data_IF_948621473196
#
_entry.id   IF_948621473196
#
_cell.length_a   1.000
_cell.length_b   1.000
_cell.length_c   1.000
_cell.angle_alpha   90.00
_cell.angle_beta   90.00
_cell.angle_gamma   90.00
#
_symmetry.space_group_name_H-M   'P 1'
#
loop_
_entity.id
_entity.type
_entity.pdbx_description
1 polymer ?
#
# COMPACT_ATOMS: atom_id res chain seq x y z
N UNK A 1 17.95 22.40 -1.87
CA UNK A 1 16.63 22.29 -1.14
C UNK A 1 16.09 21.56 -2.55
N UNK A 2 16.10 20.07 -2.81
CA UNK A 2 15.50 19.72 -4.15
C UNK A 2 13.91 19.88 -3.79
N UNK A 3 13.46 20.49 -5.03
CA UNK A 3 11.84 20.55 -5.49
C UNK A 3 11.66 19.19 -5.52
N UNK A 4 10.57 18.69 -4.50
CA UNK A 4 9.73 17.07 -5.06
C UNK A 4 8.79 17.55 -6.28
N UNK A 5 9.32 16.31 -7.14
CA UNK A 5 8.88 16.03 -8.69
C UNK A 5 6.93 16.63 -8.23
N UNK A 6 6.42 17.41 -8.61
CA UNK A 6 5.08 17.65 -8.74
C UNK A 6 4.11 17.38 -9.82
N UNK A 7 3.05 16.64 -9.60
CA UNK A 7 2.48 15.82 -10.09
C UNK A 7 1.58 17.06 -10.67
N UNK A 8 1.18 16.93 -11.95
CA UNK A 8 0.23 17.73 -12.70
C UNK A 8 -1.24 17.54 -12.83
N UNK A 9 -1.85 18.28 -12.10
CA UNK A 9 -3.41 18.18 -11.97
C UNK A 9 -4.14 18.38 -13.40
N UNK A 10 -5.43 17.70 -13.68
CA UNK A 10 -6.72 17.76 -14.57
C UNK A 10 -6.58 19.59 -15.30
N UNK A 11 -6.01 19.69 -16.35
CA UNK A 11 -5.99 20.77 -17.20
C UNK A 11 -5.11 21.82 -16.92
N UNK A 12 -4.09 20.79 -16.07
CA UNK A 12 -2.83 21.99 -15.72
C UNK A 12 -2.32 21.99 -16.78
N UNK A 13 -1.57 22.85 -17.87
CA UNK A 13 0.11 22.80 -18.48
C UNK A 13 1.06 21.93 -18.41
N UNK A 14 1.30 21.00 -19.30
CA UNK A 14 2.04 19.90 -19.27
C UNK A 14 3.18 19.45 -19.96
N UNK A 15 3.49 20.81 -20.81
CA UNK A 15 3.99 21.02 -21.74
C UNK A 15 4.21 22.44 -22.92
N UNK A 16 5.15 22.68 -23.77
CA UNK A 16 5.20 23.83 -24.65
C UNK A 16 6.85 24.55 -24.68
N UNK A 17 6.71 25.45 -25.99
CA UNK A 17 8.11 25.37 -26.36
C UNK A 17 8.93 26.39 -25.59
N UNK A 18 8.48 27.16 -24.65
CA UNK A 18 9.51 27.73 -23.33
C UNK A 18 8.77 26.83 -21.50
N UNK A 19 8.23 26.14 -21.74
CA UNK A 19 7.52 25.60 -20.18
C UNK A 19 8.54 25.31 -19.97
N UNK A 20 9.25 25.74 -18.65
CA UNK A 20 10.42 25.58 -18.13
C UNK A 20 9.82 24.57 -16.82
N UNK A 21 10.31 23.38 -16.37
CA UNK A 21 9.65 22.81 -14.89
C UNK A 21 10.71 22.05 -14.16
N UNK A 22 10.17 22.56 -12.93
CA UNK A 22 10.96 21.53 -11.64
C UNK A 22 11.12 20.60 -11.96
N UNK A 23 11.48 19.21 -12.60
CA UNK A 23 11.22 18.16 -12.03
C UNK A 23 10.52 17.20 -12.88
N UNK A 24 10.72 16.28 -13.57
CA UNK A 24 10.28 14.89 -14.22
C UNK A 24 8.81 15.48 -14.23
N UNK A 25 7.76 15.60 -14.85
CA UNK A 25 6.46 15.90 -14.55
C UNK A 25 5.47 15.09 -15.70
N UNK A 26 4.61 14.03 -14.90
CA UNK A 26 3.95 13.28 -15.29
C UNK A 26 2.45 13.70 -14.26
N UNK A 27 1.12 14.01 -15.71
CA UNK A 27 -0.18 14.20 -15.33
C UNK A 27 -0.14 12.96 -14.55
N UNK A 28 -1.67 13.44 -13.33
CA UNK A 28 -1.79 12.50 -12.52
C UNK A 28 -2.80 11.28 -13.04
N UNK A 29 -2.51 10.03 -12.55
CA UNK A 29 -3.02 8.94 -12.88
C UNK A 29 -4.63 8.89 -13.70
N UNK A 30 -4.70 9.03 -14.25
CA UNK A 30 -6.12 8.88 -15.65
C UNK A 30 -5.83 9.81 -16.19
N UNK A 31 -4.92 10.31 -16.29
CA UNK A 31 -4.66 11.82 -17.24
C UNK A 31 -3.25 11.48 -18.20
N UNK A 32 -3.70 12.35 -18.90
CA UNK A 32 -2.43 12.32 -20.62
C UNK A 32 -2.82 13.87 -20.52
N UNK A 33 -1.39 14.08 -21.35
CA UNK A 33 -0.49 15.32 -21.66
C UNK A 33 -0.97 15.08 -22.96
N UNK A 34 -2.17 16.04 -23.26
CA UNK A 34 -2.85 16.48 -24.73
C UNK A 34 -1.97 17.45 -25.43
N UNK A 35 -1.29 17.43 -26.83
CA UNK A 35 -0.61 18.61 -26.98
C UNK A 35 -2.03 19.14 -27.53
N UNK A 36 -1.57 20.54 -27.35
CA UNK A 36 -2.94 21.59 -28.43
C UNK A 36 -2.36 22.36 -29.07
N UNK A 37 -1.08 23.42 -29.09
CA UNK A 37 -0.47 23.76 -29.82
C UNK A 37 0.98 23.98 -28.76
N UNK A 38 2.18 24.48 -30.27
CA UNK A 38 3.52 24.58 -29.96
C UNK A 38 3.60 25.15 -28.91
N UNK A 39 3.02 26.03 -27.86
CA UNK A 39 3.04 27.09 -26.66
C UNK A 39 2.40 26.15 -25.94
N UNK A 40 1.44 24.80 -26.01
CA UNK A 40 0.63 24.77 -24.83
C UNK A 40 0.30 23.27 -24.86
N UNK A 41 0.65 22.35 -23.91
CA UNK A 41 0.32 20.97 -23.54
C UNK A 41 -0.75 20.53 -22.45
N UNK A 42 -1.96 20.08 -22.33
CA UNK A 42 -2.64 19.98 -21.05
C UNK A 42 -3.03 18.67 -20.69
N UNK A 43 -3.10 18.51 -19.23
CA UNK A 43 -3.31 17.15 -18.98
C UNK A 43 -4.88 17.06 -19.10
N UNK A 44 -5.53 16.44 -19.63
CA UNK A 44 -6.56 15.90 -20.30
C UNK A 44 -7.05 14.36 -19.70
N UNK A 45 -8.33 14.30 -19.19
CA UNK A 45 -8.84 12.82 -18.67
C UNK A 45 -8.62 11.76 -19.86
N UNK A 46 -7.77 10.25 -19.58
CA UNK A 46 -7.04 9.07 -20.89
C UNK A 46 -6.57 8.66 -20.18
N UNK A 47 -6.48 7.24 -20.38
CA UNK A 47 -5.79 6.88 -20.15
C UNK A 47 -4.64 6.44 -20.86
N UNK A 48 -3.26 6.43 -20.96
CA UNK A 48 -2.47 7.12 -21.73
C UNK A 48 -2.16 5.80 -22.61
N UNK A 49 -2.28 6.20 -23.98
CA UNK A 49 -1.33 5.04 -24.67
C UNK A 49 0.15 4.86 -25.02
N UNK A 50 0.81 5.80 -23.64
CA UNK A 50 2.28 6.17 -23.58
C UNK A 50 2.81 4.63 -22.81
N UNK A 51 2.55 3.92 -21.74
CA UNK A 51 2.73 3.33 -21.11
C UNK A 51 3.61 1.68 -21.81
N UNK A 52 4.69 1.21 -21.68
CA UNK A 52 4.79 0.10 -21.94
C UNK A 52 4.20 -1.01 -20.91
N UNK A 53 3.82 -2.24 -21.24
CA UNK A 53 3.58 -3.40 -20.60
C UNK A 53 4.51 -3.89 -19.55
N UNK A 54 3.94 -5.01 -18.68
CA UNK A 54 4.55 -5.57 -17.54
C UNK A 54 5.78 -6.59 -18.24
N UNK A 55 7.05 -6.35 -18.40
CA UNK A 55 7.79 -7.35 -19.19
C UNK A 55 8.21 -6.71 -20.29
N UNK A 56 7.53 -5.23 -21.07
CA UNK A 56 7.92 -5.21 -22.21
C UNK A 56 9.77 -4.26 -21.81
N UNK A 57 10.56 -3.95 -23.34
CA UNK A 57 11.28 -3.89 -23.07
C UNK A 57 11.77 -1.88 -22.86
N UNK A 58 11.82 -1.30 -22.46
CA UNK A 58 11.99 0.27 -21.83
C UNK A 58 13.24 0.85 -22.29
N UNK A 59 14.57 -0.32 -22.42
CA UNK A 59 16.01 0.86 -22.94
C UNK A 59 16.74 -0.42 -22.90
N UNK A 60 18.19 0.46 -23.27
CA UNK A 60 19.25 -0.53 -23.76
C UNK A 60 20.01 0.07 -25.15
N UNK A 61 20.85 0.05 -25.09
CA UNK A 61 21.68 0.75 -25.81
C UNK A 61 21.42 0.75 -27.83
N UNK A 62 20.85 1.54 -28.63
CA UNK A 62 19.67 1.76 -29.63
C UNK A 62 18.75 1.36 -29.43
N UNK A 63 17.77 1.16 -28.16
CA UNK A 63 16.56 1.13 -28.17
C UNK A 63 15.85 2.52 -28.33
N UNK A 64 14.76 2.51 -29.02
CA UNK A 64 13.92 4.13 -29.57
C UNK A 64 12.55 3.51 -28.63
N UNK A 65 12.01 4.32 -27.42
CA UNK A 65 10.89 3.62 -26.83
C UNK A 65 9.23 4.66 -27.64
N UNK A 66 9.97 5.12 -28.01
CA UNK A 66 8.71 6.10 -29.49
C UNK A 66 8.14 7.01 -28.43
N UNK A 67 8.57 7.51 -27.33
CA UNK A 67 7.92 8.77 -26.34
C UNK A 67 7.23 7.31 -25.22
N UNK A 68 7.00 6.04 -25.50
CA UNK A 68 6.12 5.22 -24.57
C UNK A 68 7.35 5.43 -22.83
N UNK A 69 7.08 4.72 -21.94
CA UNK A 69 7.68 4.42 -20.55
C UNK A 69 6.99 3.36 -19.65
N UNK A 70 7.77 2.45 -18.56
CA UNK A 70 6.88 2.04 -18.28
C UNK A 70 5.81 2.45 -17.19
N UNK A 71 4.89 1.63 -16.89
CA UNK A 71 3.72 1.84 -16.05
C UNK A 71 3.84 2.46 -14.76
N UNK A 72 3.32 3.32 -13.93
CA UNK A 72 3.20 3.95 -12.86
C UNK A 72 4.11 2.98 -11.66
N UNK A 73 3.45 1.72 -11.74
CA UNK A 73 3.68 0.49 -10.65
C UNK A 73 5.08 0.18 -11.27
N UNK A 74 5.50 0.20 -12.15
CA UNK A 74 6.96 0.03 -12.87
C UNK A 74 7.56 0.81 -13.26
N UNK A 75 9.52 -0.06 -12.99
CA UNK A 75 10.70 0.40 -12.80
C UNK A 75 11.53 0.18 -13.94
N UNK A 76 12.10 0.55 -14.71
CA UNK A 76 12.86 0.31 -16.56
C UNK A 76 13.85 -0.28 -15.56
N UNK A 77 14.06 -1.43 -15.53
CA UNK A 77 15.51 -1.92 -15.40
C UNK A 77 16.09 -2.59 -15.92
N UNK A 78 17.90 -2.01 -15.65
CA UNK A 78 18.70 -2.78 -16.64
C UNK A 78 18.84 -3.75 -16.39
N UNK A 79 19.22 -4.82 -17.63
CA UNK A 79 19.21 -6.06 -17.37
C UNK A 79 20.54 -6.07 -18.10
N UNK A 80 20.98 -5.63 -19.00
CA UNK A 80 22.75 -5.58 -20.04
C UNK A 80 22.60 -4.60 -20.64
N UNK A 81 23.58 -4.12 -21.36
CA UNK A 81 24.25 -2.87 -22.15
C UNK A 81 22.72 -2.53 -22.80
N UNK A 82 22.55 -3.82 -23.56
CA UNK A 82 21.44 -3.70 -25.02
C UNK A 82 19.93 -4.12 -24.65
N UNK A 83 19.50 -3.96 -23.39
CA UNK A 83 18.37 -4.46 -22.83
C UNK A 83 18.01 -4.03 -21.29
N UNK A 84 16.78 -3.05 -21.38
CA UNK A 84 16.34 -3.12 -19.75
C UNK A 84 14.53 -3.23 -20.14
N UNK A 85 14.45 -3.74 -19.08
CA UNK A 85 12.78 -4.09 -18.90
C UNK A 85 12.03 -3.25 -18.09
N UNK A 86 10.65 -3.55 -18.44
CA UNK A 86 9.48 -2.74 -17.26
C UNK A 86 9.58 -3.94 -16.28
N UNK A 87 9.85 -3.99 -15.27
CA UNK A 87 9.93 -4.89 -14.24
C UNK A 87 9.05 -4.03 -13.16
N UNK A 88 8.50 -4.49 -11.89
CA UNK A 88 7.66 -4.10 -10.85
C UNK A 88 8.40 -2.94 -10.23
N UNK A 89 7.84 -1.79 -10.01
CA UNK A 89 8.97 -0.76 -9.28
C UNK A 89 9.29 -1.40 -7.57
N UNK A 90 10.50 -1.88 -7.58
CA UNK A 90 11.26 -3.01 -6.51
C UNK A 90 11.58 -1.49 -5.52
N UNK A 91 11.09 -0.91 -5.06
CA UNK A 91 11.14 -0.95 -3.89
C UNK A 91 11.07 -1.93 -2.59
N UNK A 92 11.08 -3.30 -2.89
CA UNK A 92 11.13 -4.76 -2.55
C UNK A 92 11.85 -5.46 -3.81
N UNK A 93 13.13 -5.46 -3.23
CA UNK A 93 13.50 -6.82 -3.98
C UNK A 93 13.53 -7.87 -2.56
N UNK A 94 13.20 -9.09 -3.10
CA UNK A 94 13.29 -10.47 -2.42
C UNK A 94 12.21 -10.56 -1.01
N UNK A 95 11.28 -11.04 -1.08
CA UNK A 95 10.23 -11.58 0.04
C UNK A 95 9.24 -10.13 0.38
N UNK A 96 8.57 -10.29 -0.99
CA UNK A 96 7.00 -9.26 -0.59
C UNK A 96 6.56 -10.25 0.57
N UNK A 97 6.43 -9.58 2.12
CA UNK A 97 5.57 -9.40 2.75
C UNK A 97 4.49 -8.86 2.65
N UNK A 98 3.27 -9.75 2.10
CA UNK A 98 2.54 -9.51 1.46
C UNK A 98 2.12 -8.95 2.80
N UNK A 99 0.16 -8.31 3.27
CA UNK A 99 -0.12 -7.89 3.80
C UNK A 99 -1.61 -8.69 4.25
N UNK A 100 -1.21 -9.49 5.57
CA UNK A 100 -2.19 -10.79 5.64
C UNK A 100 -3.65 -10.19 5.86
N UNK A 101 -4.61 -10.41 5.05
CA UNK A 101 -5.60 -9.79 5.74
C UNK A 101 -6.29 -10.05 6.77
N UNK A 102 -7.42 -9.66 7.51
CA UNK A 102 -7.65 -9.88 8.54
C UNK A 102 -8.92 -11.16 8.81
N UNK A 103 -8.73 -11.58 9.96
CA UNK A 103 -8.69 -12.99 9.88
C UNK A 103 -7.57 -14.56 9.68
N UNK A 104 -7.01 -13.78 8.40
CA UNK A 104 -6.01 -14.93 8.41
C UNK A 104 -5.05 -15.47 9.19
N UNK A 105 -4.14 -16.45 8.48
CA UNK A 105 -2.86 -16.45 9.39
C UNK A 105 -1.60 -15.83 8.85
N UNK A 106 -1.08 -15.58 9.89
CA UNK A 106 0.01 -14.41 10.14
C UNK A 106 1.29 -15.08 10.89
N UNK A 107 1.06 -16.40 11.29
CA UNK A 107 2.50 -16.71 12.42
C UNK A 107 2.20 -18.51 12.32
N UNK A 108 3.32 -18.47 13.09
CA UNK A 108 3.52 -19.70 13.88
C UNK A 108 4.29 -21.04 13.40
N UNK A 109 4.57 -21.75 14.20
CA UNK A 109 5.72 -22.93 13.94
C UNK A 109 5.47 -23.49 12.33
N UNK A 110 6.55 -23.12 11.58
CA UNK A 110 6.58 -23.81 10.34
C UNK A 110 5.94 -22.96 9.43
N UNK A 111 5.59 -21.90 9.30
CA UNK A 111 4.11 -20.96 9.09
C UNK A 111 5.81 -19.92 7.86
N UNK A 112 5.42 -20.15 6.82
CA UNK A 112 6.27 -19.26 5.88
C UNK A 112 5.61 -18.48 4.96
N UNK A 113 4.53 -18.00 5.21
CA UNK A 113 3.76 -16.69 4.63
C UNK A 113 4.44 -15.67 5.28
N UNK A 114 3.25 -14.55 4.92
CA UNK A 114 3.69 -13.43 5.63
C UNK A 114 2.73 -13.29 6.66
N UNK A 115 3.79 -11.89 7.54
CA UNK A 115 3.68 -12.40 9.11
C UNK A 115 2.73 -10.68 9.16
N UNK A 116 3.07 -9.77 8.31
CA UNK A 116 2.23 -8.16 8.71
C UNK A 116 0.83 -8.17 8.42
N UNK A 117 -0.18 -7.84 9.19
CA UNK A 117 -1.44 -7.50 8.78
C UNK A 117 -1.54 -6.68 8.31
N UNK A 118 -2.85 -6.47 7.50
CA UNK A 118 -3.56 -5.37 6.71
C UNK A 118 -3.56 -4.17 7.84
N UNK A 119 -3.75 -2.83 7.44
CA UNK A 119 -3.68 -1.77 8.29
C UNK A 119 -4.51 -2.19 9.05
N UNK A 120 -4.01 -1.88 10.60
CA UNK A 120 -5.88 -1.69 11.65
C UNK A 120 -5.99 -3.08 12.11
N UNK A 121 -4.90 -3.95 11.82
CA UNK A 121 -4.85 -5.43 11.86
C UNK A 121 -3.97 -5.45 13.10
N UNK A 122 -3.50 -6.72 14.44
CA UNK A 122 -2.49 -6.89 14.34
C UNK A 122 -2.43 -8.69 14.59
N UNK A 123 -1.06 -9.23 14.57
CA UNK A 123 -0.86 -10.68 14.36
C UNK A 123 -1.04 -11.27 16.08
N UNK A 124 -1.76 -11.78 16.06
CA UNK A 124 -1.99 -12.14 17.57
C UNK A 124 -2.13 -13.64 17.93
N UNK A 125 -0.87 -14.35 18.30
CA UNK A 125 -0.85 -15.45 18.89
C UNK A 125 -1.66 -16.29 19.48
N UNK A 126 -2.18 -17.36 18.79
CA UNK A 126 -3.36 -17.91 19.48
C UNK A 126 -2.98 -19.44 19.86
N UNK A 127 -1.95 -19.90 19.31
CA UNK A 127 -1.18 -21.35 19.51
C UNK A 127 0.09 -21.43 18.84
N UNK A 128 0.96 -22.17 19.43
CA UNK A 128 2.45 -22.15 18.80
C UNK A 128 2.60 -22.61 17.24
N UNK A 129 1.29 -22.72 16.42
CA UNK A 129 1.40 -23.34 15.67
C UNK A 129 0.62 -22.09 14.82
N UNK A 130 -0.24 -21.53 15.23
CA UNK A 130 -1.25 -20.57 14.56
C UNK A 130 -1.33 -19.53 15.33
N UNK A 131 -1.28 -18.18 14.67
CA UNK A 131 -1.21 -16.53 14.92
C UNK A 131 -1.95 -16.04 13.72
N UNK A 132 -3.16 -15.04 13.92
CA UNK A 132 -3.80 -14.73 13.54
C UNK A 132 -4.17 -13.09 13.31
N UNK A 133 -4.50 -12.38 12.22
CA UNK A 133 -4.78 -11.03 11.87
C UNK A 133 -6.15 -10.68 12.80
N UNK A 134 -5.74 -9.99 13.65
CA UNK A 134 -6.84 -9.78 14.46
C UNK A 134 -7.22 -7.53 14.54
N UNK A 135 -8.34 -7.54 14.54
CA UNK A 135 -8.07 -6.15 14.49
C UNK A 135 -8.22 -5.09 16.22
N UNK A 136 -6.77 -4.65 15.55
CA UNK A 136 -6.33 -4.10 16.67
C UNK A 136 -6.99 -2.80 17.50
N UNK A 137 -6.69 -2.04 18.83
CA UNK A 137 -7.24 -1.59 19.35
C UNK A 137 -7.34 -0.29 18.60
N UNK A 138 -8.55 0.21 18.62
CA UNK A 138 -8.50 1.87 17.80
C UNK A 138 -8.17 2.59 18.23
N UNK A 139 -7.95 3.03 19.48
CA UNK A 139 -7.54 3.85 20.15
C UNK A 139 -6.80 3.27 21.45
N UNK A 140 -6.43 3.96 22.15
CA UNK A 140 -5.62 3.88 23.36
C UNK A 140 -6.16 3.25 24.62
N UNK A 141 -7.73 3.91 24.40
CA UNK A 141 -8.59 3.96 25.60
C UNK A 141 -9.74 2.37 25.20
N UNK A 142 -9.42 1.63 24.08
CA UNK A 142 -9.93 0.57 22.96
C UNK A 142 -9.46 -0.84 23.84
N UNK A 143 -9.74 -1.66 23.75
CA UNK A 143 -9.39 -2.83 24.16
C UNK A 143 -9.70 -3.97 21.99
N UNK A 144 -8.94 -4.35 21.95
CA UNK A 144 -8.87 -5.01 20.75
C UNK A 144 -9.71 -6.24 20.46
N UNK A 145 -9.98 -6.62 19.71
CA UNK A 145 -11.06 -7.32 19.26
C UNK A 145 -10.42 -9.08 19.73
N UNK A 146 -11.36 -9.74 21.06
CA UNK A 146 -11.04 -10.59 21.72
C UNK A 146 -10.22 -10.50 22.85
N UNK A 147 -9.90 -9.31 22.71
CA UNK A 147 -8.97 -8.82 24.11
C UNK A 147 -10.37 -8.82 25.46
N UNK A 148 -9.68 -9.74 26.94
CA UNK A 148 -10.24 -9.85 28.10
C UNK A 148 -10.89 -8.07 27.97
N UNK A 149 -12.02 -8.04 28.68
CA UNK A 149 -12.42 -6.62 28.81
C UNK A 149 -13.51 -6.44 30.47
N UNK A 150 -13.22 -7.48 31.11
CA UNK A 150 -13.68 -7.57 31.98
C UNK A 150 -13.83 -9.22 33.26
N UNK A 151 -14.02 -9.28 33.83
CA UNK A 151 -14.02 -10.69 35.12
C UNK A 151 -12.82 -10.37 35.86
N UNK A 152 -12.14 -11.31 37.08
CA UNK A 152 -11.25 -11.26 37.70
C UNK A 152 -10.47 -12.16 37.46
N UNK A 153 -10.43 -12.56 36.13
CA UNK A 153 -9.23 -13.44 35.94
C UNK A 153 -7.46 -12.70 35.85
N UNK A 154 -6.72 -13.13 36.27
CA UNK A 154 -5.63 -13.05 36.69
C UNK A 154 -5.17 -11.16 37.41
N UNK A 155 -6.31 -10.71 38.28
CA UNK A 155 -6.56 -9.79 38.65
C UNK A 155 -6.59 -8.20 37.32
N UNK A 156 -7.55 -8.80 36.75
CA UNK A 156 -7.87 -7.78 35.46
C UNK A 156 -8.08 -6.78 35.95
N UNK A 157 -7.74 -5.33 35.63
CA UNK A 157 -7.84 -4.04 35.76
C UNK A 157 -8.16 -3.45 34.27
N UNK A 158 -9.31 -2.88 34.00
CA UNK A 158 -9.86 -2.51 32.84
C UNK A 158 -9.43 -1.24 33.04
N UNK A 159 -8.68 -0.27 33.96
CA UNK A 159 -8.13 1.04 33.32
C UNK A 159 -9.24 1.84 32.64
N UNK A 160 -10.35 2.27 32.92
CA UNK A 160 -11.28 2.73 32.35
C UNK A 160 -11.09 2.47 30.31
N UNK A 161 -10.34 1.12 30.13
CA UNK A 161 -10.73 1.01 29.02
C UNK A 161 -12.00 0.37 28.36
N UNK A 162 -12.71 0.09 27.09
CA UNK A 162 -13.57 -0.57 26.84
C UNK A 162 -13.24 -1.20 25.51
N UNK A 163 -14.42 -2.17 24.78
CA UNK A 163 -14.03 -2.90 24.02
C UNK A 163 -14.10 -1.61 22.70
N UNK A 164 -13.37 -2.28 21.29
CA UNK A 164 -13.59 -1.44 20.16
C UNK A 164 -15.49 -0.78 20.15
N UNK A 165 -15.95 0.07 19.43
CA UNK A 165 -17.18 0.39 18.85
C UNK A 165 -18.09 -0.59 18.52
N UNK A 166 -17.28 -1.47 17.23
CA UNK A 166 -17.42 -2.56 16.77
C UNK A 166 -18.05 -3.17 17.30
N UNK A 167 -17.43 -4.36 18.75
CA UNK A 167 -17.46 -5.20 19.51
C UNK A 167 -18.04 -4.54 20.82
N UNK A 168 -18.41 -5.75 21.18
CA UNK A 168 -19.51 -5.82 22.65
C UNK A 168 -18.25 -6.61 23.79
N UNK A 169 -18.36 -5.99 25.35
CA UNK A 169 -17.96 -7.07 26.55
C UNK A 169 -19.18 -7.97 26.71
N UNK A 170 -18.62 -8.96 26.19
CA UNK A 170 -19.48 -10.38 26.28
C UNK A 170 -18.50 -11.44 27.00
N UNK A 171 -20.16 -11.23 28.78
CA UNK A 171 -19.82 -11.96 29.83
C UNK A 171 -19.69 -13.14 29.56
N UNK A 172 -18.75 -14.28 30.18
CA UNK A 172 -18.94 -15.93 29.72
C UNK A 172 -18.66 -15.92 31.28
N UNK A 173 -18.03 -15.51 32.08
CA UNK A 173 -18.36 -15.68 33.35
C UNK A 173 -17.91 -14.84 34.41
N UNK A 174 -17.78 -15.07 36.17
CA UNK A 174 -16.89 -14.00 36.73
C UNK A 174 -15.94 -13.63 36.62
N UNK A 175 -15.22 -14.62 36.32
CA UNK A 175 -13.45 -14.39 36.09
C UNK A 175 -13.23 -14.03 34.54
N UNK A 176 -14.09 -14.17 33.59
CA UNK A 176 -13.68 -13.66 32.20
C UNK A 176 -14.65 -13.01 31.70
N UNK A 177 -14.52 -12.15 30.78
CA UNK A 177 -15.23 -11.21 29.65
C UNK A 177 -14.29 -10.93 28.77
N UNK A 178 -14.74 -11.10 27.32
CA UNK A 178 -14.01 -10.63 25.94
C UNK A 178 -14.99 -9.86 25.50
N UNK A 179 -14.24 -8.97 24.33
CA UNK A 179 -14.61 -8.17 23.65
C UNK A 179 -15.03 -9.33 21.77
N UNK A 180 -16.20 -9.14 22.04
CA UNK A 180 -16.82 -9.93 20.73
C UNK A 180 -17.48 -8.90 19.84
N UNK A 181 -16.99 -9.43 18.15
CA UNK A 181 -17.89 -8.32 16.97
C UNK A 181 -18.89 -8.62 17.49
N UNK A 182 -19.91 -7.32 17.29
CA UNK A 182 -21.17 -7.58 17.52
C UNK A 182 -22.17 -7.92 16.18
#
# INVERSE_FOLDING_TARGET
MAAEAAMIEAWQQCGGKDWVNPGYPRCYTGLRCVFINDWYSQCQPGEQPNTLDKYAQCGGKGFDAKGKSCRMEDECKAINEYYSQCQTRMGMMDGQAGVVAVWQQCGGNGYKGDTSCTTGNECVKINDWYSQCKPAATAADRFATWAQCGGRNNNFQANGKKCRDEDKCEKYNDFFSQCIPK
#
